data_IF_199927091118
#
_entry.id   IF_199927091118
#
_cell.length_a   1.000
_cell.length_b   1.000
_cell.length_c   1.000
_cell.angle_alpha   90.00
_cell.angle_beta   90.00
_cell.angle_gamma   90.00
#
_symmetry.space_group_name_H-M   'P 1'
#
loop_
_entity.id
_entity.type
_entity.pdbx_description
1 polymer ?
#
# COMPACT_ATOMS: atom_id res chain seq x y z
N UNK A 1 -21.20 17.67 68.73
CA UNK A 1 -20.92 17.27 68.29
C UNK A 1 -21.34 16.37 67.60
N UNK A 2 -21.29 16.48 66.07
CA UNK A 2 -21.16 15.46 65.75
C UNK A 2 -20.76 15.21 63.97
N UNK A 3 -19.42 15.64 63.67
CA UNK A 3 -18.77 15.65 62.69
C UNK A 3 -18.54 14.50 62.09
N UNK A 4 -18.34 14.13 60.30
CA UNK A 4 -16.91 13.52 59.70
C UNK A 4 -17.61 12.01 59.12
N UNK A 5 -18.54 12.01 58.72
CA UNK A 5 -18.79 10.69 57.59
C UNK A 5 -18.85 10.89 55.61
N UNK A 6 -19.02 11.77 55.46
CA UNK A 6 -18.90 12.45 54.30
C UNK A 6 -17.31 11.81 53.20
N UNK A 7 -16.49 11.95 53.93
CA UNK A 7 -15.15 12.22 52.69
C UNK A 7 -14.81 10.99 52.56
N UNK A 8 -14.77 9.68 53.64
CA UNK A 8 -14.65 8.57 53.32
C UNK A 8 -15.26 7.71 52.51
N UNK A 9 -16.25 8.13 51.62
CA UNK A 9 -17.02 7.26 50.88
C UNK A 9 -16.92 7.50 49.72
N UNK A 10 -16.36 8.91 49.21
CA UNK A 10 -16.13 9.81 48.25
C UNK A 10 -14.46 8.88 47.85
N UNK A 11 -14.07 8.82 49.02
CA UNK A 11 -13.13 8.59 48.65
C UNK A 11 -12.27 6.97 47.55
N UNK A 12 -13.58 5.94 48.91
CA UNK A 12 -13.27 4.25 48.46
C UNK A 12 -14.09 4.57 47.13
N UNK A 13 -15.08 5.04 46.41
CA UNK A 13 -15.65 5.05 45.01
C UNK A 13 -14.40 5.26 44.17
N UNK A 14 -13.87 6.60 44.04
CA UNK A 14 -12.69 7.05 43.57
C UNK A 14 -11.52 5.84 43.60
N UNK A 15 -10.89 4.98 44.36
CA UNK A 15 -10.08 4.11 44.23
C UNK A 15 -10.98 2.81 43.69
N UNK A 16 -12.33 2.51 43.87
CA UNK A 16 -12.39 1.49 43.12
C UNK A 16 -12.53 1.39 41.75
N UNK A 17 -13.01 3.08 40.98
CA UNK A 17 -13.22 4.11 39.88
C UNK A 17 -11.57 3.32 38.89
N UNK A 18 -10.29 3.66 39.81
CA UNK A 18 -9.21 3.90 38.92
C UNK A 18 -8.91 2.79 39.34
N UNK A 19 -9.30 1.38 39.75
CA UNK A 19 -8.44 -0.36 40.06
C UNK A 19 -9.39 -1.27 38.79
N UNK A 20 -10.49 -0.24 38.55
CA UNK A 20 -11.53 -0.95 37.22
C UNK A 20 -10.93 -0.54 36.13
N UNK A 21 -10.49 0.57 35.80
CA UNK A 21 -9.49 1.18 34.60
C UNK A 21 -8.02 0.65 34.41
N UNK A 22 -7.46 -0.30 35.47
CA UNK A 22 -6.64 -0.74 34.98
C UNK A 22 -6.29 -2.38 35.00
N UNK A 23 -8.04 -3.19 35.01
CA UNK A 23 -7.62 -4.62 34.83
C UNK A 23 -8.32 -4.84 32.75
N UNK A 24 -8.04 -3.92 32.12
CA UNK A 24 -8.00 -4.29 31.09
C UNK A 24 -6.31 -4.19 29.92
N UNK A 25 -5.54 -3.75 30.74
CA UNK A 25 -3.95 -4.29 30.55
C UNK A 25 -4.06 -5.25 29.97
N UNK A 26 -4.10 -6.04 28.90
CA UNK A 26 -3.65 -7.58 28.14
C UNK A 26 -2.50 -7.21 28.35
N UNK A 27 -1.29 -8.23 28.84
CA UNK A 27 0.31 -8.12 28.91
C UNK A 27 0.34 -9.31 27.90
N UNK A 28 0.92 -8.49 26.33
CA UNK A 28 0.66 -9.69 25.17
C UNK A 28 2.38 -9.68 25.86
N UNK A 29 2.36 -11.38 26.17
CA UNK A 29 3.95 -12.15 26.85
C UNK A 29 4.74 -12.40 25.27
N UNK A 30 5.56 -11.78 25.17
CA UNK A 30 6.63 -12.19 24.19
C UNK A 30 7.69 -11.49 24.40
N UNK A 31 8.67 -11.96 23.15
CA UNK A 31 10.32 -11.70 23.12
C UNK A 31 9.82 -10.45 22.44
N UNK A 32 10.51 -9.24 22.24
CA UNK A 32 10.70 -8.38 20.72
C UNK A 32 11.24 -8.66 20.17
N UNK A 33 11.13 -8.86 19.09
CA UNK A 33 12.03 -9.63 17.48
C UNK A 33 11.52 -8.81 16.97
N UNK A 34 12.87 -8.71 15.69
CA UNK A 34 12.44 -7.75 14.65
C UNK A 34 11.66 -8.33 13.50
N UNK A 35 10.76 -8.04 12.70
CA UNK A 35 10.08 -8.78 11.37
C UNK A 35 11.37 -9.46 10.46
N UNK A 36 12.57 -9.25 11.26
CA UNK A 36 13.65 -9.75 9.91
C UNK A 36 14.34 -10.76 10.56
N UNK A 37 14.00 -11.31 11.44
CA UNK A 37 14.39 -12.18 13.14
C UNK A 37 14.54 -13.74 11.88
N UNK A 38 13.44 -13.41 11.16
CA UNK A 38 12.76 -15.54 10.92
C UNK A 38 13.09 -15.46 10.13
N UNK A 39 13.89 -15.51 8.84
CA UNK A 39 14.00 -15.82 6.93
C UNK A 39 13.38 -16.70 6.44
N UNK A 40 12.24 -16.85 7.62
CA UNK A 40 10.83 -17.77 7.18
C UNK A 40 9.65 -17.38 7.00
N UNK A 41 9.57 -16.44 7.66
CA UNK A 41 8.35 -15.19 7.54
C UNK A 41 8.36 -13.84 6.70
N UNK A 42 7.56 -12.99 5.66
CA UNK A 42 7.53 -12.22 5.53
C UNK A 42 6.75 -11.35 6.44
N UNK A 43 6.88 -10.13 7.73
CA UNK A 43 6.34 -9.53 7.96
C UNK A 43 5.63 -10.04 9.35
N UNK A 44 6.27 -11.34 9.82
CA UNK A 44 5.39 -11.71 10.87
C UNK A 44 4.48 -12.68 10.30
N UNK A 45 4.09 -12.82 8.78
CA UNK A 45 3.72 -13.98 8.14
C UNK A 45 4.64 -15.27 7.58
N UNK A 46 3.91 -16.25 7.81
CA UNK A 46 5.06 -17.63 7.12
C UNK A 46 4.79 -17.33 5.46
N UNK A 47 6.43 -17.89 5.30
CA UNK A 47 6.66 -18.07 3.62
C UNK A 47 5.49 -18.75 3.39
N UNK A 48 4.67 -19.01 1.73
CA UNK A 48 3.88 -19.26 1.73
C UNK A 48 4.15 -19.39 0.40
N UNK A 49 3.79 -20.70 -0.30
CA UNK A 49 3.66 -20.91 -1.88
C UNK A 49 1.75 -21.62 -1.92
N UNK A 50 1.06 -20.94 -2.96
CA UNK A 50 -0.34 -21.10 -3.40
C UNK A 50 -0.90 -20.32 -3.90
N UNK A 51 -2.38 -20.67 -4.24
CA UNK A 51 -2.99 -19.37 -5.39
C UNK A 51 -2.94 -18.03 -4.25
N UNK A 52 -2.63 -17.13 -6.04
CA UNK A 52 -2.90 -15.71 -5.76
C UNK A 52 -3.77 -14.83 -6.56
N UNK A 53 -4.45 -14.31 -6.15
CA UNK A 53 -5.32 -13.52 -6.54
C UNK A 53 -7.33 -14.30 -6.97
N UNK A 54 -7.93 -14.26 -7.68
CA UNK A 54 -9.76 -14.58 -7.18
C UNK A 54 -9.67 -15.72 -6.26
N UNK A 55 -10.55 -16.18 -5.32
CA UNK A 55 -11.21 -16.64 -5.06
C UNK A 55 -11.53 -17.80 -5.12
N UNK A 56 -12.07 -19.16 -5.48
CA UNK A 56 -13.04 -19.52 -6.18
C UNK A 56 -14.42 -20.16 -5.51
N UNK A 57 -15.48 -19.78 -6.55
CA UNK A 57 -16.44 -20.10 -5.45
C UNK A 57 -17.42 -18.81 -4.70
N UNK A 58 -16.69 -17.44 -4.78
CA UNK A 58 -17.29 -16.61 -3.94
C UNK A 58 -17.94 -15.94 -5.38
N UNK A 59 -19.45 -15.47 -5.11
CA UNK A 59 -19.93 -14.74 -6.60
C UNK A 59 -19.64 -13.35 -6.05
N UNK A 60 -19.25 -12.91 -7.72
CA UNK A 60 -18.71 -11.61 -7.89
C UNK A 60 -19.93 -10.48 -7.38
N UNK A 61 -19.19 -9.32 -6.79
CA UNK A 61 -19.50 -8.03 -6.36
C UNK A 61 -20.83 -7.60 -6.85
N UNK A 62 -21.58 -7.17 -6.61
CA UNK A 62 -23.13 -6.34 -7.41
C UNK A 62 -22.53 -5.02 -7.21
N UNK A 63 -21.38 -4.26 -6.65
CA UNK A 63 -21.58 -2.49 -6.64
C UNK A 63 -21.86 -2.42 -8.51
N UNK A 64 -22.35 -1.60 -8.47
CA UNK A 64 -22.95 -0.48 -9.80
C UNK A 64 -21.62 0.32 -10.20
N UNK A 65 -21.05 0.03 -11.51
CA UNK A 65 -20.30 0.64 -12.35
C UNK A 65 -20.90 0.87 -13.53
N UNK A 66 -20.42 2.45 -13.81
CA UNK A 66 -20.66 2.82 -15.08
C UNK A 66 -20.35 2.41 -16.04
N UNK A 67 -20.42 2.68 -17.01
CA UNK A 67 -20.05 1.54 -18.42
C UNK A 67 -19.03 0.81 -18.38
N UNK A 68 -19.78 -0.64 -17.54
CA UNK A 68 -18.75 -1.62 -17.22
C UNK A 68 -19.44 -2.63 -18.41
N UNK A 69 -18.77 -3.29 -19.01
CA UNK A 69 -19.02 -3.93 -19.75
C UNK A 69 -19.39 -5.64 -19.46
N UNK A 70 -18.92 -5.95 -18.35
CA UNK A 70 -18.51 -7.61 -17.34
C UNK A 70 -17.93 -8.15 -18.00
N UNK A 71 -16.40 -7.34 -18.46
CA UNK A 71 -15.24 -7.83 -18.29
C UNK A 71 -14.56 -9.01 -17.57
N UNK A 72 -13.50 -9.70 -18.03
CA UNK A 72 -12.71 -10.46 -16.59
C UNK A 72 -12.18 -9.11 -15.68
N UNK A 73 -11.71 -7.89 -16.42
CA UNK A 73 -11.11 -6.87 -15.97
C UNK A 73 -12.23 -5.75 -15.04
N UNK A 74 -13.62 -5.85 -15.41
CA UNK A 74 -14.50 -5.17 -14.41
C UNK A 74 -15.10 -5.90 -13.26
N UNK A 75 -14.99 -7.52 -13.25
CA UNK A 75 -15.30 -7.94 -12.21
C UNK A 75 -14.39 -8.22 -11.70
N UNK A 76 -12.49 -7.84 -11.82
CA UNK A 76 -11.54 -7.98 -11.11
C UNK A 76 -11.57 -6.65 -10.24
N UNK A 77 -12.07 -5.70 -10.83
CA UNK A 77 -11.70 -4.49 -10.25
C UNK A 77 -12.72 -4.37 -9.44
N UNK A 78 -13.87 -4.46 -9.59
CA UNK A 78 -15.50 -4.55 -9.10
C UNK A 78 -15.50 -5.34 -7.49
N UNK A 79 -14.80 -6.65 -8.05
CA UNK A 79 -14.34 -7.35 -6.67
C UNK A 79 -13.69 -6.80 -5.73
N UNK A 80 -12.36 -6.76 -6.28
CA UNK A 80 -11.37 -5.16 -5.57
C UNK A 80 -11.99 -4.04 -4.91
N UNK A 81 -12.68 -3.41 -5.51
CA UNK A 81 -13.58 -2.20 -4.54
C UNK A 81 -13.87 -2.76 -3.38
N UNK A 82 -14.98 -3.62 -3.63
CA UNK A 82 -15.99 -4.24 -2.57
C UNK A 82 -14.75 -4.97 -1.34
N UNK A 83 -14.26 -5.47 -1.76
CA UNK A 83 -13.19 -5.93 -0.32
C UNK A 83 -12.50 -4.86 0.39
N UNK A 84 -12.31 -3.41 -0.71
CA UNK A 84 -11.23 -2.63 -0.30
C UNK A 84 -11.98 -1.38 0.64
N UNK A 85 -13.69 -1.57 0.56
CA UNK A 85 -15.01 -1.30 0.64
C UNK A 85 -14.85 -1.49 2.25
N UNK A 86 -14.98 -2.42 2.21
CA UNK A 86 -15.32 -3.97 3.40
C UNK A 86 -13.83 -3.95 4.72
N UNK A 87 -12.82 -2.97 4.05
CA UNK A 87 -11.85 -3.07 4.95
C UNK A 87 -11.88 -1.93 5.46
N UNK A 88 -11.61 -0.66 4.58
CA UNK A 88 -12.14 0.98 5.36
C UNK A 88 -13.43 0.91 5.84
N UNK A 89 -14.11 0.49 5.62
CA UNK A 89 -15.64 0.40 6.44
C UNK A 89 -15.28 -0.03 8.08
N UNK A 90 -13.97 -1.03 8.42
CA UNK A 90 -13.98 -0.98 9.87
C UNK A 90 -12.83 -0.34 10.18
N UNK A 91 -11.28 0.41 9.39
CA UNK A 91 -10.59 0.71 9.22
C UNK A 91 -10.91 1.95 9.68
N UNK A 92 -11.25 2.61 8.94
CA UNK A 92 -11.33 4.27 9.01
C UNK A 92 -11.96 4.60 9.99
N UNK A 93 -12.66 4.48 11.04
CA UNK A 93 -13.48 4.95 12.50
C UNK A 93 -12.36 4.61 13.24
N UNK A 94 -11.24 3.81 12.91
CA UNK A 94 -10.41 3.48 14.08
C UNK A 94 -9.08 4.57 13.83
N UNK A 95 -8.78 5.10 12.81
CA UNK A 95 -7.73 6.21 12.38
C UNK A 95 -7.99 7.84 12.20
N UNK A 96 -9.09 7.37 11.39
CA UNK A 96 -9.64 9.61 11.43
C UNK A 96 -11.09 9.56 11.58
N UNK A 97 -11.64 10.80 12.05
CA UNK A 97 -13.22 11.25 12.45
C UNK A 97 -13.88 11.01 12.36
N UNK A 98 -15.09 10.40 12.09
CA UNK A 98 -16.20 10.10 11.27
C UNK A 98 -16.21 8.55 11.15
N UNK A 99 -17.01 8.32 9.75
CA UNK A 99 -17.76 7.29 9.36
C UNK A 99 -17.12 7.07 8.07
N UNK A 100 -16.75 6.09 7.64
CA UNK A 100 -16.35 5.48 5.93
C UNK A 100 -17.57 5.67 5.27
N UNK A 101 -17.28 6.00 4.33
CA UNK A 101 -18.50 6.49 2.65
C UNK A 101 -17.53 6.43 1.87
N UNK A 102 -18.00 4.87 1.13
CA UNK A 102 -17.83 4.82 -0.37
C UNK A 102 -17.51 6.05 -1.29
N UNK A 103 -16.51 6.07 -1.97
CA UNK A 103 -16.74 7.39 -3.46
C UNK A 103 -17.86 6.84 -3.69
N UNK A 104 -18.10 8.52 -4.54
CA UNK A 104 -19.65 8.66 -4.78
C UNK A 104 -20.29 7.72 -6.76
N UNK A 105 -18.80 7.44 -7.43
CA UNK A 105 -18.60 6.75 -8.62
C UNK A 105 -17.89 6.09 -9.15
N UNK A 106 -18.28 4.91 -9.67
CA UNK A 106 -16.85 4.00 -10.57
C UNK A 106 -17.45 4.21 -11.47
N UNK A 107 -16.18 3.99 -12.48
CA UNK A 107 -16.33 4.25 -13.48
C UNK A 107 -15.63 3.34 -14.51
N UNK A 108 -15.76 2.34 -15.42
CA UNK A 108 -15.05 1.86 -16.15
C UNK A 108 -14.87 2.10 -17.69
N UNK A 109 -14.05 2.14 -18.22
CA UNK A 109 -13.84 2.96 -19.81
C UNK A 109 -12.84 1.64 -20.92
N UNK A 110 -13.35 1.95 -22.05
CA UNK A 110 -12.31 1.80 -23.21
C UNK A 110 -11.42 2.50 -23.66
N UNK A 111 -9.98 1.93 -22.92
CA UNK A 111 -8.57 2.98 -23.98
C UNK A 111 -8.30 2.39 -25.27
N UNK A 112 -9.13 1.70 -25.69
CA UNK A 112 -8.54 1.09 -27.27
C UNK A 112 -9.35 2.10 -28.27
N UNK A 113 -10.22 2.87 -27.60
CA UNK A 113 -11.32 3.79 -28.50
C UNK A 113 -10.10 4.92 -28.79
N UNK A 114 -10.57 5.80 -29.96
CA UNK A 114 -9.71 7.01 -30.73
C UNK A 114 -9.26 8.13 -29.41
N UNK A 115 -8.13 8.12 -29.72
CA UNK A 115 -7.66 9.93 -28.83
C UNK A 115 -8.48 10.95 -29.09
N UNK A 116 -8.83 11.51 -27.96
CA UNK A 116 -10.16 12.67 -27.75
C UNK A 116 -11.88 11.63 -28.10
N UNK A 117 -12.13 10.77 -28.00
CA UNK A 117 -13.33 9.69 -28.00
C UNK A 117 -13.90 9.36 -26.15
N UNK A 118 -14.64 8.19 -26.38
CA UNK A 118 -14.98 7.40 -25.46
C UNK A 118 -15.76 8.46 -24.44
N UNK A 119 -16.12 8.15 -23.42
CA UNK A 119 -16.49 8.64 -22.25
C UNK A 119 -15.77 9.71 -21.92
N UNK A 120 -16.41 10.54 -20.11
CA UNK A 120 -15.37 11.78 -19.19
C UNK A 120 -15.61 10.71 -18.22
N UNK A 121 -13.83 11.37 -18.10
CA UNK A 121 -13.70 10.81 -16.78
C UNK A 121 -12.89 12.23 -16.09
N UNK A 122 -13.07 12.58 -14.63
CA UNK A 122 -12.42 13.54 -14.47
C UNK A 122 -12.72 14.98 -15.09
N UNK A 123 -13.61 15.23 -16.58
CA UNK A 123 -13.78 16.19 -17.19
C UNK A 123 -13.30 16.18 -18.60
N UNK A 124 -12.24 14.94 -18.72
CA UNK A 124 -11.44 14.62 -20.04
C UNK A 124 -11.85 13.23 -20.54
N UNK A 125 -11.60 13.25 -21.65
CA UNK A 125 -11.96 12.02 -22.54
C UNK A 125 -11.30 10.95 -22.29
N UNK A 126 -11.83 9.47 -22.46
CA UNK A 126 -10.92 8.62 -21.88
C UNK A 126 -10.25 7.16 -22.93
N UNK A 127 -10.88 7.90 -24.46
CA UNK A 127 -10.23 6.92 -25.19
C UNK A 127 -8.91 7.22 -25.59
N UNK A 128 -7.96 6.35 -26.08
CA UNK A 128 -6.12 6.76 -25.70
C UNK A 128 -5.77 6.80 -24.09
N UNK A 129 -6.48 6.39 -23.06
CA UNK A 129 -6.17 6.52 -21.41
C UNK A 129 -5.73 5.60 -20.99
N UNK A 130 -4.80 4.90 -21.16
CA UNK A 130 -4.71 3.04 -20.73
C UNK A 130 -3.89 3.77 -19.19
N UNK A 131 -5.75 4.09 -18.46
CA UNK A 131 -4.79 4.66 -17.05
C UNK A 131 -6.01 4.17 -15.90
N UNK A 132 -5.41 4.33 -14.37
CA UNK A 132 -6.70 3.94 -13.18
C UNK A 132 -6.31 5.07 -12.62
N UNK A 133 -7.23 5.72 -11.48
CA UNK A 133 -7.31 7.53 -11.38
C UNK A 133 -8.74 7.31 -10.74
N UNK A 134 -8.08 8.36 -9.16
CA UNK A 134 -9.31 8.74 -8.46
C UNK A 134 -9.14 10.57 -8.70
N UNK A 135 -10.60 10.62 -8.48
CA UNK A 135 -10.93 12.06 -9.24
C UNK A 135 -11.49 12.97 -7.99
N UNK A 136 -10.55 13.58 -7.63
CA UNK A 136 -10.85 14.67 -6.38
C UNK A 136 -11.92 15.65 -6.26
N UNK A 137 -12.89 15.90 -7.50
CA UNK A 137 -13.52 16.88 -8.11
C UNK A 137 -14.91 16.41 -8.09
N UNK A 138 -15.26 15.10 -8.55
CA UNK A 138 -16.45 14.41 -8.02
C UNK A 138 -16.40 13.32 -7.24
N UNK A 139 -15.52 13.29 -6.85
CA UNK A 139 -14.93 11.70 -5.71
C UNK A 139 -15.60 10.31 -6.69
N UNK A 140 -14.88 10.29 -7.71
CA UNK A 140 -15.08 9.35 -8.28
C UNK A 140 -13.52 8.34 -8.15
N UNK A 141 -13.68 6.81 -8.76
CA UNK A 141 -12.65 5.98 -8.96
C UNK A 141 -13.04 5.86 -10.38
N UNK A 142 -12.09 5.33 -11.50
CA UNK A 142 -12.12 4.50 -12.15
C UNK A 142 -10.63 4.14 -13.44
N UNK A 143 -11.36 3.08 -14.10
CA UNK A 143 -10.05 2.20 -14.34
C UNK A 143 -10.36 2.02 -16.17
N UNK A 144 -8.87 1.59 -17.19
CA UNK A 144 -9.44 1.20 -18.61
C UNK A 144 -8.85 -0.13 -17.74
N UNK A 145 -10.46 -0.85 -18.71
CA UNK A 145 -10.80 -2.52 -18.93
C UNK A 145 -10.15 -3.03 -20.04
N UNK A 146 -9.54 -2.64 -20.95
CA UNK A 146 -9.07 -3.03 -22.37
C UNK A 146 -7.55 -3.06 -22.48
N UNK A 147 -6.73 -2.07 -22.34
CA UNK A 147 -5.38 -2.16 -22.08
C UNK A 147 -4.85 -2.21 -21.08
N UNK A 148 -4.99 -1.57 -19.64
CA UNK A 148 -4.11 -1.39 -18.65
C UNK A 148 -4.36 -2.51 -18.02
N UNK A 149 -5.73 -2.93 -17.53
CA UNK A 149 -5.71 -3.87 -16.75
C UNK A 149 -5.69 -5.43 -17.02
N UNK A 150 -5.59 -5.77 -18.31
CA UNK A 150 -4.89 -6.80 -18.93
C UNK A 150 -3.60 -6.89 -18.82
N UNK A 151 -2.73 -5.48 -19.23
CA UNK A 151 -1.60 -5.97 -19.08
C UNK A 151 -0.53 -6.27 -17.86
N UNK A 152 -1.94 -5.40 -17.03
CA UNK A 152 -1.21 -5.74 -15.60
C UNK A 152 -1.58 -6.98 -15.22
N UNK A 153 -2.37 -7.63 -15.12
CA UNK A 153 -2.63 -9.10 -15.04
C UNK A 153 -1.72 -10.06 -16.13
N UNK A 154 -1.63 -9.83 -17.29
CA UNK A 154 -0.29 -10.46 -17.67
C UNK A 154 0.89 -10.58 -17.49
N UNK A 155 1.69 -9.38 -17.17
CA UNK A 155 2.49 -9.15 -16.84
C UNK A 155 3.16 -9.36 -15.11
N UNK A 156 1.96 -9.09 -14.23
CA UNK A 156 2.38 -9.49 -13.25
C UNK A 156 0.94 -10.36 -12.46
N UNK A 157 0.20 -10.46 -12.71
CA UNK A 157 -1.04 -11.45 -12.46
C UNK A 157 -2.15 -11.26 -11.29
N UNK A 158 -3.05 -11.23 -11.19
CA UNK A 158 -4.59 -10.28 -10.56
C UNK A 158 -4.23 -9.51 -9.99
N UNK A 159 -3.47 -10.07 -8.98
CA UNK A 159 -3.43 -9.25 -7.73
C UNK A 159 -2.57 -7.59 -8.00
N UNK A 160 -1.57 -7.37 -9.39
CA UNK A 160 -1.39 -6.36 -9.81
C UNK A 160 -2.99 -5.52 -9.46
N UNK A 161 -3.83 -5.87 -10.44
CA UNK A 161 -5.09 -4.69 -10.42
C UNK A 161 -5.53 -4.00 -8.91
N UNK A 162 -5.24 -5.16 -8.09
CA UNK A 162 -5.52 -5.32 -6.80
C UNK A 162 -5.35 -3.98 -6.14
N UNK A 163 -3.80 -4.13 -6.31
CA UNK A 163 -2.88 -2.99 -5.66
C UNK A 163 -3.05 -1.85 -6.35
N UNK A 164 -3.27 -1.45 -7.58
CA UNK A 164 -3.53 -0.38 -8.63
C UNK A 164 -4.70 -0.13 -8.24
N UNK A 165 -5.88 -0.45 -7.83
CA UNK A 165 -7.15 -0.07 -7.56
C UNK A 165 -6.95 -0.05 -5.96
N UNK A 166 -6.59 -0.47 -5.39
CA UNK A 166 -6.14 -0.04 -3.73
C UNK A 166 -5.17 0.99 -3.88
N UNK A 167 -4.36 1.24 -4.64
CA UNK A 167 -3.82 2.66 -4.44
C UNK A 167 -4.90 4.10 -4.47
N UNK A 168 -5.53 3.91 -6.03
CA UNK A 168 -6.54 4.78 -5.88
C UNK A 168 -7.58 5.14 -5.01
N UNK A 169 -7.92 3.70 -4.10
CA UNK A 169 -8.73 4.02 -3.14
C UNK A 169 -8.00 4.88 -1.88
N UNK A 170 -6.51 4.71 -2.00
CA UNK A 170 -5.36 5.13 -1.03
C UNK A 170 -6.23 7.10 -0.96
N UNK A 171 -6.21 7.62 -1.74
CA UNK A 171 -6.41 8.77 -2.77
C UNK A 171 -7.84 9.69 -1.82
N UNK A 172 -8.87 8.40 -2.17
CA UNK A 172 -10.44 8.64 -1.68
C UNK A 172 -10.40 8.55 -0.39
N UNK A 173 -9.51 7.85 0.62
CA UNK A 173 -9.29 8.12 1.79
C UNK A 173 -8.54 9.08 2.34
N UNK A 174 -7.67 9.68 1.48
CA UNK A 174 -7.02 10.62 2.03
C UNK A 174 -7.57 12.16 1.31
N UNK A 175 -8.61 12.28 0.64
CA UNK A 175 -9.32 13.53 0.41
C UNK A 175 -10.35 13.13 1.45
N UNK A 176 -11.14 11.92 1.50
CA UNK A 176 -12.62 12.08 2.67
C UNK A 176 -11.91 12.11 4.16
N UNK A 177 -10.79 12.00 4.29
CA UNK A 177 -10.22 12.14 5.62
C UNK A 177 -9.63 13.80 6.03
N UNK A 178 -8.97 14.28 4.85
CA UNK A 178 -8.65 15.50 5.02
C UNK A 178 -7.17 15.47 5.45
N UNK A 179 -6.70 14.25 5.46
CA UNK A 179 -4.87 13.93 5.21
C UNK A 179 -4.64 14.70 4.32
N UNK A 180 -5.22 14.88 3.05
CA UNK A 180 -4.10 15.74 2.20
C UNK A 180 -4.80 16.85 2.10
N UNK A 181 -4.01 17.92 1.90
CA UNK A 181 -4.97 19.39 1.10
C UNK A 181 -3.75 20.18 0.05
N UNK A 182 -4.56 21.03 -0.42
CA UNK A 182 -3.88 22.08 -1.99
C UNK A 182 -2.43 21.95 -1.15
N UNK A 183 -1.94 22.35 -0.13
CA UNK A 183 -0.54 22.64 0.21
C UNK A 183 0.45 21.24 0.53
N UNK A 184 -0.24 19.81 0.05
CA UNK A 184 0.25 18.73 0.19
C UNK A 184 1.21 18.49 -1.25
N UNK A 185 2.36 18.15 -0.92
CA UNK A 185 3.20 17.69 -1.78
C UNK A 185 3.06 16.61 -2.60
N UNK A 186 2.96 16.79 -3.89
CA UNK A 186 2.49 15.21 -4.52
C UNK A 186 2.95 13.87 -3.95
N UNK A 187 4.03 13.77 -4.17
CA UNK A 187 4.75 12.57 -3.53
C UNK A 187 4.75 12.59 -2.02
N UNK A 188 4.20 12.97 -1.42
CA UNK A 188 3.44 12.79 0.00
C UNK A 188 1.82 12.27 -0.03
N UNK A 189 1.62 12.88 -1.00
CA UNK A 189 -0.13 12.12 -1.49
C UNK A 189 -0.05 10.75 -2.25
N UNK A 190 1.15 10.83 -2.57
CA UNK A 190 0.89 9.14 -3.62
C UNK A 190 2.44 8.25 -2.57
N UNK A 191 3.01 8.46 -1.60
CA UNK A 191 3.67 7.43 -1.07
C UNK A 191 2.25 6.85 0.13
N UNK A 192 1.65 8.16 0.57
CA UNK A 192 0.36 7.56 1.76
C UNK A 192 -0.42 6.57 0.70
N UNK A 193 -1.06 7.08 -0.37
CA UNK A 193 -1.57 6.12 -1.49
C UNK A 193 -1.05 4.73 -1.58
N UNK A 194 0.18 4.58 -1.62
CA UNK A 194 0.95 3.35 -1.93
C UNK A 194 0.94 2.50 -0.47
N UNK A 195 1.17 3.49 0.24
CA UNK A 195 0.73 2.88 2.23
C UNK A 195 -0.51 2.56 2.39
N UNK A 196 -1.63 2.91 1.77
CA UNK A 196 -2.58 2.48 2.49
C UNK A 196 -3.23 1.09 1.18
N UNK A 197 -2.56 1.33 0.17
CA UNK A 197 -2.74 -0.27 -0.72
C UNK A 197 -2.05 -1.07 -0.11
N UNK A 198 -0.64 -1.07 0.54
CA UNK A 198 -0.15 -2.10 1.43
C UNK A 198 -0.52 -2.60 2.27
N UNK A 199 -1.20 -1.74 3.36
CA UNK A 199 -2.45 -2.20 4.17
C UNK A 199 -3.02 -2.92 4.10
N UNK A 200 -4.26 -2.74 2.89
CA UNK A 200 -5.05 -3.39 2.40
C UNK A 200 -4.17 -5.31 1.58
N UNK A 201 -3.27 -5.07 1.25
CA UNK A 201 -2.64 -6.12 0.44
C UNK A 201 -2.00 -6.78 2.16
N UNK A 202 -1.61 -6.29 2.85
CA UNK A 202 -1.42 -7.16 4.61
C UNK A 202 -2.74 -8.06 4.70
N UNK A 203 -3.87 -7.11 4.78
CA UNK A 203 -5.46 -7.92 5.11
C UNK A 203 -5.61 -9.28 4.25
N UNK A 204 -5.38 -9.22 3.00
CA UNK A 204 -5.80 -10.23 2.07
C UNK A 204 -4.51 -11.33 1.98
N UNK A 205 -3.20 -10.93 2.53
CA UNK A 205 -2.59 -11.81 3.22
C UNK A 205 -2.95 -12.54 4.11
N UNK A 206 -3.40 -12.21 5.23
CA UNK A 206 -3.89 -13.01 6.38
C UNK A 206 -4.88 -13.46 6.24
N UNK A 207 -5.52 -13.52 5.11
CA UNK A 207 -6.78 -14.17 4.37
C UNK A 207 -8.27 -13.70 4.67
N UNK A 208 -8.42 -12.21 4.92
CA UNK A 208 -9.42 -11.70 5.74
C UNK A 208 -10.46 -11.21 4.36
N UNK A 209 -10.16 -10.88 3.26
CA UNK A 209 -10.51 -10.96 2.27
C UNK A 209 -11.64 -11.45 1.31
N UNK A 210 -12.67 -11.34 1.01
CA UNK A 210 -13.28 -12.29 0.55
C UNK A 210 -13.32 -12.79 -0.71
N UNK A 211 -12.87 -11.77 -1.78
CA UNK A 211 -12.51 -12.61 -3.18
C UNK A 211 -11.39 -12.59 -3.16
N UNK A 212 -10.52 -12.49 -2.53
CA UNK A 212 -8.87 -12.49 -3.20
C UNK A 212 -8.10 -13.01 -2.23
N UNK A 213 -7.28 -13.80 -2.59
CA UNK A 213 -6.05 -14.73 -1.78
C UNK A 213 -4.56 -14.45 -2.64
N UNK A 214 -3.85 -14.12 -1.66
CA UNK A 214 -2.24 -13.75 -2.03
C UNK A 214 -1.57 -14.88 -0.75
N UNK A 215 -0.81 -15.41 -2.12
CA UNK A 215 0.74 -15.95 -1.22
C UNK A 215 1.60 -14.99 -0.85
N UNK A 216 2.69 -14.99 -0.05
CA UNK A 216 3.72 -14.33 0.07
C UNK A 216 4.97 -14.44 -0.28
N UNK A 217 4.71 -15.38 -1.57
CA UNK A 217 5.65 -15.96 -2.95
C UNK A 217 5.70 -14.89 -3.70
N UNK A 218 5.80 -15.92 -4.80
CA UNK A 218 5.19 -15.31 -6.39
C UNK A 218 4.33 -13.89 -6.33
N UNK A 219 2.49 -14.16 -5.42
CA UNK A 219 2.27 -13.30 -5.18
C UNK A 219 2.09 -11.94 -4.74
N UNK A 220 3.08 -12.15 -3.84
CA UNK A 220 3.62 -10.61 -2.88
C UNK A 220 4.70 -9.85 -3.61
N UNK A 221 5.46 -10.91 -4.67
CA UNK A 221 6.39 -10.41 -5.57
C UNK A 221 5.48 -9.83 -6.79
N UNK A 222 4.48 -10.20 -7.20
CA UNK A 222 3.89 -9.76 -8.28
C UNK A 222 3.17 -8.58 -8.22
N UNK A 223 2.54 -8.47 -6.58
CA UNK A 223 2.71 -6.87 -6.66
C UNK A 223 3.67 -5.60 -6.26
N UNK A 224 4.52 -6.32 -5.66
CA UNK A 224 5.88 -5.23 -5.49
C UNK A 224 6.41 -4.93 -6.78
N UNK A 225 6.08 -5.79 -8.02
CA UNK A 225 6.74 -5.54 -9.58
C UNK A 225 5.67 -4.77 -10.03
N UNK A 226 4.31 -4.93 -10.17
CA UNK A 226 3.20 -4.16 -10.44
C UNK A 226 3.63 -2.64 -9.97
N UNK A 227 3.80 -2.50 -8.77
CA UNK A 227 4.48 -1.24 -8.09
C UNK A 227 5.63 -0.56 -8.46
N UNK A 228 6.40 -1.40 -8.64
CA UNK A 228 7.62 -0.39 -9.80
C UNK A 228 7.49 -0.42 -11.08
N UNK A 229 6.33 -1.47 -11.68
CA UNK A 229 6.10 -1.40 -13.24
C UNK A 229 5.73 0.15 -13.30
N UNK A 230 4.62 0.42 -12.54
CA UNK A 230 3.78 1.55 -12.47
C UNK A 230 4.04 3.30 -12.13
N UNK A 231 5.69 3.16 -11.82
CA UNK A 231 6.61 3.92 -11.29
C UNK A 231 6.58 5.33 -12.63
N UNK A 232 6.60 5.96 -12.09
CA UNK A 232 6.78 7.41 -13.39
C UNK A 232 8.56 7.45 -13.93
N UNK A 233 8.86 7.34 -15.32
CA UNK A 233 9.67 6.99 -15.98
C UNK A 233 10.85 7.92 -15.81
N UNK A 234 10.26 8.96 -15.13
CA UNK A 234 11.59 9.71 -14.86
C UNK A 234 11.49 10.68 -13.57
N UNK A 235 11.58 10.29 -12.59
CA UNK A 235 11.25 10.66 -11.18
C UNK A 235 11.77 12.33 -11.24
N UNK A 236 12.70 12.89 -12.08
CA UNK A 236 12.72 14.45 -12.07
C UNK A 236 11.89 15.23 -12.63
N UNK A 237 11.12 14.45 -13.44
CA UNK A 237 9.70 15.29 -14.38
C UNK A 237 8.97 15.95 -13.15
N UNK A 238 8.99 17.16 -13.04
CA UNK A 238 7.87 17.88 -12.32
C UNK A 238 6.55 17.67 -12.06
N UNK A 239 5.64 16.99 -13.51
CA UNK A 239 4.89 15.88 -13.39
C UNK A 239 4.86 14.60 -13.19
N UNK A 240 6.48 13.96 -13.33
CA UNK A 240 6.44 13.02 -12.09
C UNK A 240 5.75 12.91 -10.21
N UNK A 241 4.49 12.58 -10.44
CA UNK A 241 3.97 12.50 -9.38
C UNK A 241 4.15 11.48 -7.99
N UNK A 242 4.78 10.23 -8.69
CA UNK A 242 4.38 8.79 -7.89
C UNK A 242 6.14 8.37 -7.19
N UNK A 243 7.42 8.76 -7.44
CA UNK A 243 8.79 9.09 -7.61
C UNK A 243 9.17 7.75 -7.47
N UNK A 244 10.17 7.58 -6.99
CA UNK A 244 11.19 6.65 -7.28
C UNK A 244 10.54 4.87 -7.27
N UNK A 245 11.09 4.20 -7.54
CA UNK A 245 10.42 2.25 -7.56
C UNK A 245 10.63 1.79 -6.14
N UNK A 246 11.84 2.37 -5.65
CA UNK A 246 12.46 2.31 -4.22
C UNK A 246 11.42 2.87 -3.48
N UNK A 247 10.95 4.37 -3.62
CA UNK A 247 10.45 4.94 -2.24
C UNK A 247 8.70 4.23 -2.46
N UNK A 248 8.46 4.18 -3.96
CA UNK A 248 6.76 3.35 -3.91
C UNK A 248 6.83 2.03 -2.99
N UNK A 249 7.37 1.37 -3.31
CA UNK A 249 7.96 -0.32 -2.96
C UNK A 249 8.73 0.00 -0.88
N UNK A 250 9.13 0.93 -0.59
CA UNK A 250 9.16 1.15 0.55
C UNK A 250 7.53 1.87 1.27
N UNK A 251 6.62 2.66 0.58
CA UNK A 251 5.98 2.83 0.93
C UNK A 251 4.82 1.59 1.23
N UNK A 252 4.42 1.09 0.14
CA UNK A 252 4.07 -0.25 0.29
C UNK A 252 4.05 -1.25 1.87
N UNK A 253 5.37 -1.29 1.81
CA UNK A 253 6.04 -2.66 2.15
C UNK A 253 5.67 -1.68 4.16
N UNK A 254 5.48 -0.60 4.37
CA UNK A 254 5.39 0.03 5.80
C UNK A 254 3.92 -0.01 5.69
N UNK A 255 2.65 -0.13 4.85
CA UNK A 255 1.23 -0.25 5.19
C UNK A 255 1.56 -1.86 4.92
N UNK A 256 2.23 -2.84 4.59
CA UNK A 256 1.96 -4.21 4.68
C UNK A 256 2.57 -4.40 6.33
N UNK A 257 3.84 -3.70 6.67
CA UNK A 257 4.23 -4.36 8.09
C UNK A 257 3.82 -3.39 9.48
N UNK A 258 3.21 -2.26 9.13
CA UNK A 258 2.80 -1.30 10.42
C UNK A 258 1.35 -0.97 10.28
N UNK A 259 1.11 -1.11 9.11
CA UNK A 259 -0.73 -1.38 8.89
C UNK A 259 -1.23 0.65 8.61
N UNK A 260 -2.34 0.17 7.85
CA UNK A 260 -2.57 1.76 7.53
C UNK A 260 -2.88 3.23 8.99
N UNK A 261 -2.37 2.67 9.68
CA UNK A 261 -2.03 4.14 10.73
C UNK A 261 -0.70 4.26 10.69
N UNK A 262 0.18 3.89 10.19
CA UNK A 262 2.05 4.09 9.84
C UNK A 262 1.92 5.06 8.67
N UNK A 263 0.85 4.87 7.82
CA UNK A 263 0.63 5.47 6.50
C UNK A 263 0.31 7.13 6.61
N UNK A 264 -0.70 7.65 8.03
CA UNK A 264 -0.85 8.75 8.31
C UNK A 264 0.30 9.47 8.64
N UNK A 265 1.87 9.06 8.76
CA UNK A 265 2.56 9.87 9.59
C UNK A 265 3.41 10.20 8.19
N UNK A 266 3.56 9.33 7.08
CA UNK A 266 3.95 10.42 5.79
C UNK A 266 4.07 11.42 5.71
N UNK A 267 5.24 12.22 5.86
CA UNK A 267 5.18 13.48 5.25
C UNK A 267 6.50 13.89 4.73
N UNK A 268 6.63 15.20 4.24
CA UNK A 268 8.14 15.56 3.95
C UNK A 268 9.26 15.11 4.71
N UNK A 269 9.31 15.42 5.91
CA UNK A 269 10.32 15.26 6.54
C UNK A 269 10.71 13.86 6.97
N UNK A 270 9.94 13.08 7.02
CA UNK A 270 9.50 11.21 7.20
C UNK A 270 9.89 11.04 5.86
N UNK A 271 9.71 11.30 4.33
CA UNK A 271 10.25 11.19 3.37
C UNK A 271 12.23 11.33 3.01
N UNK A 272 11.92 12.63 3.57
CA UNK A 272 13.77 12.62 3.44
C UNK A 272 14.23 12.26 4.05
N UNK A 273 14.02 11.77 5.44
CA UNK A 273 14.42 10.88 6.63
C UNK A 273 15.07 9.39 6.06
N UNK A 274 14.13 9.20 4.93
CA UNK A 274 13.92 7.74 4.42
C UNK A 274 15.18 7.77 3.17
N UNK A 275 15.22 9.26 2.59
CA UNK A 275 16.28 9.35 1.38
C UNK A 275 17.64 9.70 1.89
N UNK A 276 17.46 10.27 3.28
CA UNK A 276 18.92 10.67 3.38
C UNK A 276 20.55 9.58 3.32
N UNK A 277 19.75 8.61 3.44
CA UNK A 277 21.32 7.41 2.79
C UNK A 277 21.07 6.69 1.34
N UNK A 278 19.96 6.99 1.04
CA UNK A 278 20.30 6.02 -0.96
C UNK A 278 20.80 7.70 -1.87
N UNK A 279 21.51 7.42 -2.63
CA UNK A 279 21.41 8.03 -4.01
C UNK A 279 20.44 8.45 -4.64
N UNK A 280 19.97 9.91 -4.16
CA UNK A 280 19.11 10.45 -5.12
C UNK A 280 18.99 10.80 -6.50
N UNK A 281 20.53 10.79 -6.86
CA UNK A 281 20.41 10.84 -8.17
C UNK A 281 21.87 10.04 -8.49
N UNK A 282 21.97 9.57 -10.09
CA UNK A 282 23.21 9.42 -10.56
C UNK A 282 24.43 10.48 -10.36
N UNK A 283 25.73 10.83 -10.08
CA UNK A 283 26.11 11.77 -10.20
C UNK A 283 26.37 12.28 -11.53
N UNK A 284 26.11 11.55 -12.39
CA UNK A 284 26.49 12.07 -14.19
C UNK A 284 25.50 11.69 -14.70
N UNK A 285 24.99 11.29 -16.04
CA UNK A 285 24.17 10.72 -16.91
C UNK A 285 24.72 9.75 -17.81
N UNK A 286 25.99 9.34 -17.18
CA UNK A 286 27.08 7.91 -17.73
C UNK A 286 27.02 7.62 -16.39
N UNK A 287 26.54 7.92 -15.33
CA UNK A 287 26.39 7.11 -14.00
C UNK A 287 24.77 5.84 -13.94
N UNK A 288 25.28 5.10 -14.24
CA UNK A 288 24.19 3.79 -14.06
C UNK A 288 23.77 3.62 -12.69
N UNK A 289 24.45 4.00 -11.85
CA UNK A 289 24.07 3.64 -10.43
C UNK A 289 24.70 2.16 -10.08
N UNK A 290 25.17 1.27 -10.99
CA UNK A 290 25.89 0.15 -10.86
C UNK A 290 27.17 0.14 -10.52
N UNK A 291 27.90 -0.18 -9.18
CA UNK A 291 29.19 -0.11 -8.96
C UNK A 291 30.38 -0.69 -9.98
N UNK A 292 30.93 0.17 -10.43
CA UNK A 292 31.62 -0.74 -11.50
C UNK A 292 32.58 -1.99 -10.95
N UNK A 293 32.36 -2.82 -11.81
CA UNK A 293 33.27 -4.08 -11.43
C UNK A 293 34.33 -3.97 -11.52
N UNK A 294 35.79 -4.23 -10.19
CA UNK A 294 36.82 -3.53 -10.34
C UNK A 294 37.47 -4.67 -9.13
N UNK A 295 38.54 -4.87 -9.38
CA UNK A 295 39.01 -5.69 -8.07
C UNK A 295 38.65 -4.98 -6.99
N UNK A 296 38.80 -3.67 -6.46
CA UNK A 296 38.42 -3.12 -5.16
C UNK A 296 37.12 -3.13 -4.89
N UNK A 297 35.79 -3.32 -5.61
CA UNK A 297 34.84 -3.15 -5.91
C UNK A 297 34.06 -4.62 -5.44
N UNK A 298 34.90 -5.64 -5.64
CA UNK A 298 34.77 -7.23 -5.31
C UNK A 298 35.26 -7.20 -4.43
N UNK A 299 36.41 -6.77 -4.15
CA UNK A 299 37.23 -6.78 -2.63
C UNK A 299 36.87 -6.58 -1.47
N UNK A 300 35.83 -5.52 -1.82
CA UNK A 300 34.92 -4.60 -0.87
C UNK A 300 33.33 -5.54 -0.54
N UNK A 301 32.68 -6.40 -1.89
CA UNK A 301 31.60 -7.45 -1.50
C UNK A 301 32.27 -8.63 -0.88
N UNK A 302 33.34 -8.84 -1.19
CA UNK A 302 33.88 -10.21 -0.79
C UNK A 302 34.00 -10.55 0.77
N UNK A 303 35.10 -9.00 1.21
CA UNK A 303 35.05 -8.49 2.36
C UNK A 303 33.68 -8.22 4.00
N UNK A 304 32.66 -8.11 3.02
CA UNK A 304 31.09 -7.45 3.46
C UNK A 304 30.44 -9.12 3.57
N UNK A 305 30.16 -10.03 2.54
CA UNK A 305 29.94 -11.29 2.49
C UNK A 305 30.99 -12.02 3.90
N UNK A 306 32.23 -12.58 3.89
CA UNK A 306 32.92 -13.06 4.73
C UNK A 306 32.21 -12.81 5.91
N UNK A 307 32.24 -11.57 6.65
CA UNK A 307 31.63 -10.58 7.76
C UNK A 307 30.24 -11.28 7.83
N UNK A 308 29.54 -11.56 7.08
CA UNK A 308 27.62 -11.78 7.33
C UNK A 308 27.98 -12.98 6.87
N UNK A 309 28.65 -13.96 6.31
CA UNK A 309 28.74 -15.53 6.18
C UNK A 309 29.44 -15.90 5.68
N UNK A 310 30.96 -16.36 7.01
CA UNK A 310 32.02 -16.83 6.85
C UNK A 310 32.15 -17.99 6.41
N UNK A 311 33.08 -18.36 5.17
CA UNK A 311 33.28 -19.48 4.46
C UNK A 311 34.72 -20.31 4.85
N UNK A 312 34.90 -21.40 4.63
CA UNK A 312 35.93 -22.05 5.04
C UNK A 312 36.86 -21.62 3.73
N UNK A 313 36.56 -21.77 2.57
CA UNK A 313 37.78 -21.17 1.39
C UNK A 313 36.23 -19.87 0.60
N UNK A 314 37.70 -18.71 0.90
CA UNK A 314 36.78 -17.46 0.58
C UNK A 314 37.26 -17.27 -1.21
N UNK A 315 36.74 -16.40 -2.20
CA UNK A 315 36.62 -16.53 -3.28
C UNK A 315 37.88 -15.23 -3.17
N UNK A 316 38.75 -16.03 -3.90
CA UNK A 316 40.04 -14.76 -4.30
C UNK A 316 39.50 -13.57 -5.78
N UNK A 317 39.71 -12.64 -5.64
CA UNK A 317 39.79 -11.50 -6.28
C UNK A 317 40.49 -11.41 -7.25
N UNK A 318 40.23 -11.82 -8.30
CA UNK A 318 41.89 -11.59 -9.47
C UNK A 318 41.44 -10.60 -10.41
#
# INVERSE_FOLDING_TARGET
MTGGRRPRLLAAAATAGLLLLTSCAATVGGNAVSIYENPFTVAGLPVTSGPSGPRPGVPDSTIAVENAEGTDSDILATNAIDDIQQFWAEQYPALFKGSFTPVSTLTSWDASEDEGSGIRFCGDRTGGVPNAAYCTRDDSIGWDRTILLPALVDAFGPMSVVMVIAHEYGHAIQHQSGLVGDDTPTIVAEQQADCFAGAFIRHVAEGDSPHFTINTSDGLNGVLAATVAVRDVDPNDPESVHGSAFERVTAVQIGFTDGAAACTRIDEAEIDSRRASLPQKFDSADDSGELPVTEDSLGAFTRSFETALPVADPPTVD
#
